data_IF_638416891911
#
_entry.id   IF_638416891911
#
_cell.length_a   1.000
_cell.length_b   1.000
_cell.length_c   1.000
_cell.angle_alpha   90.00
_cell.angle_beta   90.00
_cell.angle_gamma   90.00
#
_symmetry.space_group_name_H-M   'P 1'
#
loop_
_entity.id
_entity.type
_entity.pdbx_description
1 polymer ?
#
# COMPACT_ATOMS: atom_id res chain seq x y z
N UNK A 1 -24.72 -13.58 -74.43
CA UNK A 1 -24.07 -14.35 -73.35
C UNK A 1 -23.61 -13.49 -72.96
N UNK A 2 -23.84 -12.50 -71.90
CA UNK A 2 -23.61 -11.69 -70.84
C UNK A 2 -22.23 -12.21 -69.51
N UNK A 3 -21.29 -11.84 -69.39
CA UNK A 3 -20.32 -11.81 -68.36
C UNK A 3 -20.61 -11.43 -67.18
N UNK A 4 -20.94 -12.62 -66.60
CA UNK A 4 -21.07 -11.93 -65.03
C UNK A 4 -20.27 -11.77 -63.65
N UNK A 5 -20.20 -10.45 -63.45
CA UNK A 5 -19.11 -9.55 -62.98
C UNK A 5 -19.35 -10.74 -61.35
N UNK A 6 -18.50 -10.99 -60.70
CA UNK A 6 -18.12 -11.71 -59.76
C UNK A 6 -17.95 -10.35 -58.66
N UNK A 7 -18.88 -10.17 -57.77
CA UNK A 7 -19.16 -9.14 -56.34
C UNK A 7 -17.45 -9.77 -55.41
N UNK A 8 -17.00 -8.35 -54.94
CA UNK A 8 -16.33 -8.62 -54.18
C UNK A 8 -16.64 -9.24 -52.54
N UNK A 9 -16.38 -10.18 -51.76
CA UNK A 9 -16.32 -10.03 -50.48
C UNK A 9 -16.34 -9.36 -49.82
N UNK A 10 -17.39 -8.48 -48.95
CA UNK A 10 -17.20 -7.02 -48.33
C UNK A 10 -16.63 -7.47 -46.83
N UNK A 11 -15.42 -6.34 -46.67
CA UNK A 11 -14.49 -5.96 -45.79
C UNK A 11 -15.23 -5.94 -44.40
N UNK A 12 -15.18 -6.97 -43.58
CA UNK A 12 -16.33 -7.48 -42.21
C UNK A 12 -15.43 -5.72 -41.54
N UNK A 13 -16.24 -5.13 -41.26
CA UNK A 13 -15.65 -3.79 -40.50
C UNK A 13 -15.69 -4.66 -38.79
N UNK A 14 -14.44 -4.46 -38.79
CA UNK A 14 -14.13 -4.95 -37.21
C UNK A 14 -14.67 -4.24 -36.30
N UNK A 15 -15.68 -3.94 -35.16
CA UNK A 15 -16.01 -3.43 -34.23
C UNK A 15 -14.96 -2.71 -33.68
N UNK A 16 -15.13 -2.10 -33.28
CA UNK A 16 -13.74 -0.60 -32.21
C UNK A 16 -13.81 -1.81 -31.38
N UNK A 17 -12.48 -2.23 -30.82
CA UNK A 17 -11.80 -3.05 -29.73
C UNK A 17 -12.66 -1.94 -28.68
N UNK A 18 -13.60 -2.50 -27.88
CA UNK A 18 -14.09 -2.58 -26.99
C UNK A 18 -13.11 -2.50 -25.90
N UNK A 19 -12.63 -1.70 -24.85
CA UNK A 19 -11.92 -1.01 -23.92
C UNK A 19 -12.15 -2.66 -23.06
N UNK A 20 -11.61 -3.46 -23.28
CA UNK A 20 -11.63 -4.88 -22.10
C UNK A 20 -11.38 -4.36 -20.69
N UNK A 21 -12.52 -3.96 -20.31
CA UNK A 21 -12.66 -3.37 -18.63
C UNK A 21 -12.09 -4.89 -18.14
N UNK A 22 -10.63 -4.81 -17.59
CA UNK A 22 -10.03 -5.61 -17.43
C UNK A 22 -10.07 -6.06 -15.73
N UNK A 23 -11.00 -6.81 -15.35
CA UNK A 23 -11.04 -6.80 -14.30
C UNK A 23 -10.33 -7.55 -13.43
N UNK A 24 -9.86 -6.63 -12.00
CA UNK A 24 -9.18 -7.27 -11.12
C UNK A 24 -9.32 -8.54 -10.54
N UNK A 25 -8.25 -9.55 -10.72
CA UNK A 25 -8.05 -10.66 -10.27
C UNK A 25 -8.78 -10.93 -9.08
N UNK A 26 -9.77 -11.89 -8.49
CA UNK A 26 -10.24 -12.06 -7.41
C UNK A 26 -9.33 -11.98 -5.93
N UNK A 27 -7.83 -12.45 -5.97
CA UNK A 27 -6.85 -12.44 -5.26
C UNK A 27 -6.33 -10.75 -5.20
N UNK A 28 -6.34 -10.59 -6.04
CA UNK A 28 -5.76 -8.40 -5.96
C UNK A 28 -7.24 -7.93 -5.47
N UNK A 29 -8.14 -8.03 -5.75
CA UNK A 29 -9.41 -7.33 -5.49
C UNK A 29 -9.49 -7.36 -3.96
N UNK A 30 -9.70 -8.87 -3.30
CA UNK A 30 -9.23 -9.11 -2.02
C UNK A 30 -8.23 -8.53 -1.14
N UNK A 31 -7.19 -8.75 -1.51
CA UNK A 31 -5.71 -8.08 -0.97
C UNK A 31 -6.26 -6.70 -0.99
N UNK A 32 -6.68 -5.78 -1.86
CA UNK A 32 -6.80 -4.25 -1.92
C UNK A 32 -7.62 -4.14 -0.48
N UNK A 33 -8.71 -4.72 -0.71
CA UNK A 33 -9.73 -4.68 0.55
C UNK A 33 -9.09 -4.79 1.51
N UNK A 34 -8.33 -6.04 1.64
CA UNK A 34 -7.85 -6.11 3.66
C UNK A 34 -6.76 -5.09 3.73
N UNK A 35 -6.09 -4.88 2.76
CA UNK A 35 -5.27 -3.68 3.05
C UNK A 35 -5.72 -2.59 3.43
N UNK A 36 -7.23 -2.17 2.68
CA UNK A 36 -7.96 -0.91 3.16
C UNK A 36 -8.31 -0.98 4.41
N UNK A 37 -8.88 -2.39 4.54
CA UNK A 37 -9.76 -2.41 6.32
C UNK A 37 -8.76 -2.32 7.16
N UNK A 38 -7.30 -3.33 7.58
CA UNK A 38 -6.09 -3.08 8.35
C UNK A 38 -5.89 -1.92 8.67
N UNK A 39 -5.03 -1.08 7.51
CA UNK A 39 -4.21 0.03 7.25
C UNK A 39 -5.34 1.28 7.94
N UNK A 40 -6.79 0.78 7.72
CA UNK A 40 -7.65 2.23 8.14
C UNK A 40 -7.93 1.83 10.06
N UNK A 41 -8.24 0.54 9.87
CA UNK A 41 -8.21 0.11 11.86
C UNK A 41 -7.02 0.57 12.50
N UNK A 42 -6.09 0.67 12.04
CA UNK A 42 -4.65 0.79 12.59
C UNK A 42 -4.69 2.40 13.00
N UNK A 43 -4.98 2.91 11.71
CA UNK A 43 -4.37 5.10 11.34
C UNK A 43 -5.96 5.52 12.31
N UNK A 44 -6.93 4.48 12.64
CA UNK A 44 -8.40 4.99 13.33
C UNK A 44 -7.75 4.93 14.89
N UNK A 45 -6.89 3.81 15.05
CA UNK A 45 -6.81 3.38 16.49
C UNK A 45 -5.52 4.68 16.78
N UNK A 46 -4.58 4.62 16.02
CA UNK A 46 -3.84 5.34 16.66
C UNK A 46 -4.51 7.05 16.76
N UNK A 47 -5.23 7.35 15.81
CA UNK A 47 -6.05 9.04 16.07
C UNK A 47 -6.59 8.90 17.11
N UNK A 48 -7.69 7.94 17.93
CA UNK A 48 -8.14 7.43 19.45
C UNK A 48 -7.38 7.52 20.30
N UNK A 49 -6.03 6.93 20.14
CA UNK A 49 -5.13 6.75 21.15
C UNK A 49 -4.06 7.90 21.14
N UNK A 50 -3.96 9.18 20.41
CA UNK A 50 -2.92 10.29 20.13
C UNK A 50 -4.41 10.98 20.46
N UNK A 51 -5.81 11.44 20.78
CA UNK A 51 -6.68 11.94 21.49
C UNK A 51 -7.34 11.84 22.68
N UNK A 52 -6.82 10.27 23.20
CA UNK A 52 -7.24 9.72 24.55
C UNK A 52 -5.74 10.79 25.67
N UNK A 53 -4.82 10.31 24.67
CA UNK A 53 -2.87 11.10 25.84
C UNK A 53 -3.20 13.01 25.48
N UNK A 54 -3.91 13.37 24.35
CA UNK A 54 -4.59 14.96 24.99
C UNK A 54 -5.26 15.34 25.65
N UNK A 55 -6.59 13.98 25.84
CA UNK A 55 -7.47 14.41 26.64
C UNK A 55 -6.53 14.39 28.40
N UNK A 56 -5.54 13.11 28.48
CA UNK A 56 -5.69 12.73 29.83
C UNK A 56 -3.99 12.08 29.29
N UNK A 57 -2.81 13.04 30.20
CA UNK A 57 -1.56 12.94 30.02
C UNK A 57 -1.18 12.09 30.26
N UNK A 58 -1.90 11.34 31.40
CA UNK A 58 -1.20 10.33 32.31
C UNK A 58 -1.53 8.87 32.07
N UNK A 59 -2.23 8.85 30.62
CA UNK A 59 -3.29 8.03 29.90
C UNK A 59 -2.05 7.05 29.12
N UNK A 60 -2.40 5.55 29.07
CA UNK A 60 -1.16 4.89 28.51
C UNK A 60 -1.54 4.02 27.48
N UNK A 61 -1.17 4.44 26.25
CA UNK A 61 -1.70 3.77 25.00
C UNK A 61 -1.63 2.45 25.18
N UNK A 62 -2.51 1.39 24.78
CA UNK A 62 -2.87 0.18 24.22
C UNK A 62 -1.51 -0.45 23.77
N UNK A 63 -1.06 0.26 22.60
CA UNK A 63 0.19 -0.11 22.17
C UNK A 63 1.55 -0.07 22.51
N UNK A 64 1.34 0.77 24.30
CA UNK A 64 2.49 0.85 24.85
C UNK A 64 2.86 -0.34 25.75
N UNK A 65 4.14 -1.18 24.94
CA UNK A 65 3.97 -2.34 25.22
C UNK A 65 5.70 -2.47 26.59
N UNK A 66 6.48 -2.03 25.55
CA UNK A 66 7.63 -1.74 26.66
C UNK A 66 8.26 -0.16 26.37
N UNK A 67 9.88 -0.02 26.68
CA UNK A 67 10.57 1.12 26.82
C UNK A 67 10.17 1.35 24.95
N UNK A 68 10.81 0.79 24.08
CA UNK A 68 11.13 0.94 22.92
C UNK A 68 9.97 0.44 21.68
N UNK A 69 9.22 -0.39 22.29
CA UNK A 69 7.54 -0.36 21.76
C UNK A 69 6.92 0.18 22.23
N UNK A 70 6.76 1.67 21.79
CA UNK A 70 5.92 2.41 22.69
C UNK A 70 5.46 3.57 21.41
N UNK A 71 4.44 3.44 22.07
CA UNK A 71 3.18 4.73 21.09
C UNK A 71 3.13 5.74 21.24
N UNK A 72 3.27 6.15 22.53
CA UNK A 72 2.92 7.45 23.24
C UNK A 72 4.14 7.72 23.20
N UNK A 73 5.66 8.06 23.17
CA UNK A 73 6.67 8.39 22.87
C UNK A 73 7.17 8.73 21.05
N UNK A 74 6.35 7.98 20.74
CA UNK A 74 6.18 8.34 19.14
C UNK A 74 5.80 9.40 18.71
N UNK A 75 4.04 9.52 18.95
CA UNK A 75 2.99 10.36 18.93
C UNK A 75 3.08 11.54 19.64
N UNK A 76 4.08 11.89 19.97
CA UNK A 76 4.13 13.12 20.71
C UNK A 76 5.32 13.60 20.28
N UNK A 77 5.96 13.53 19.06
CA UNK A 77 6.94 14.10 18.06
C UNK A 77 6.85 15.05 17.31
N UNK A 78 7.02 15.68 16.96
CA UNK A 78 7.22 16.72 15.95
C UNK A 78 6.94 15.98 14.58
N UNK A 79 7.53 14.97 14.13
CA UNK A 79 7.65 13.85 13.13
C UNK A 79 6.35 13.31 12.94
N UNK A 80 5.25 13.20 14.09
CA UNK A 80 4.09 12.14 13.90
C UNK A 80 2.96 13.46 13.37
N UNK A 81 3.91 14.74 12.80
CA UNK A 81 2.33 15.65 12.50
C UNK A 81 3.63 16.36 11.34
N UNK A 82 3.44 16.12 9.82
CA UNK A 82 4.08 16.88 8.96
C UNK A 82 3.51 17.65 8.82
N UNK A 83 1.93 18.10 8.27
CA UNK A 83 1.27 19.13 7.47
C UNK A 83 0.53 20.02 8.47
N UNK A 84 0.86 19.75 10.07
CA UNK A 84 0.78 20.41 11.24
C UNK A 84 -0.83 20.32 11.92
N UNK A 85 -0.81 18.39 11.28
CA UNK A 85 -2.10 17.31 11.57
C UNK A 85 -1.41 16.62 11.67
N UNK A 86 -1.83 15.22 12.93
CA UNK A 86 -1.53 14.13 12.55
C UNK A 86 -1.18 13.13 11.19
N UNK A 87 -0.09 12.50 11.42
CA UNK A 87 -0.15 11.76 10.43
C UNK A 87 -0.76 10.33 10.35
N UNK A 88 -1.64 9.84 11.20
CA UNK A 88 -2.79 9.53 11.45
C UNK A 88 -4.16 9.81 10.98
N UNK A 89 -4.31 10.98 10.65
CA UNK A 89 -5.23 11.28 9.73
C UNK A 89 -5.18 10.98 8.16
N UNK A 90 -3.81 11.34 8.00
CA UNK A 90 -3.57 10.92 6.30
C UNK A 90 -3.78 9.35 6.19
N UNK A 91 -3.22 8.65 7.10
CA UNK A 91 -3.85 6.99 6.99
C UNK A 91 -5.24 6.92 7.14
N UNK A 92 -6.12 7.35 7.42
CA UNK A 92 -7.59 6.99 7.70
C UNK A 92 -7.70 7.62 5.96
N UNK A 93 -7.36 8.80 5.49
CA UNK A 93 -8.02 9.20 4.43
C UNK A 93 -7.30 8.03 2.89
N UNK A 94 -6.22 7.99 3.29
CA UNK A 94 -5.26 7.19 2.02
C UNK A 94 -6.36 5.37 2.33
N UNK A 95 -6.08 5.06 3.56
CA UNK A 95 -6.51 3.68 3.82
C UNK A 95 -8.40 3.80 3.51
N UNK A 96 -9.18 4.65 3.65
CA UNK A 96 -10.34 4.88 3.14
C UNK A 96 -10.68 4.56 1.87
N UNK A 97 -9.89 5.44 1.02
CA UNK A 97 -9.83 5.30 -0.23
C UNK A 97 -9.75 3.21 -0.89
N UNK A 98 -8.33 2.99 -0.30
CA UNK A 98 -7.98 1.81 -0.41
C UNK A 98 -9.52 0.97 -0.23
N UNK A 99 -9.95 1.16 0.67
CA UNK A 99 -10.75 0.16 1.42
C UNK A 99 -11.89 0.29 0.28
N UNK A 100 -12.82 1.39 0.11
CA UNK A 100 -13.62 1.77 -1.30
C UNK A 100 -13.07 0.84 -2.49
N UNK A 101 -11.92 0.81 -3.17
CA UNK A 101 -11.63 0.27 -4.47
C UNK A 101 -11.37 -1.28 -4.11
N UNK A 102 -11.13 -1.55 -3.03
CA UNK A 102 -11.43 -2.99 -2.55
C UNK A 102 -12.39 -4.09 -2.53
N UNK A 103 -13.36 -3.07 -2.31
CA UNK A 103 -15.25 -3.05 -2.12
C UNK A 103 -15.37 -3.10 -3.70
N UNK A 104 -15.25 -2.06 -4.10
CA UNK A 104 -15.54 -2.16 -5.67
C UNK A 104 -14.91 -3.46 -6.52
N UNK A 105 -13.49 -3.76 -6.26
CA UNK A 105 -12.65 -4.47 -7.51
C UNK A 105 -13.36 -5.99 -6.66
N UNK A 106 -13.94 -5.97 -5.31
CA UNK A 106 -14.36 -7.09 -4.78
C UNK A 106 -15.93 -7.56 -5.72
N UNK A 107 -16.76 -6.53 -5.98
CA UNK A 107 -17.51 -6.33 -6.43
C UNK A 107 -18.02 -6.44 -8.17
N UNK A 108 -16.76 -6.22 -8.17
CA UNK A 108 -16.86 -6.74 -9.82
C UNK A 108 -17.06 -5.44 -10.46
N UNK A 109 -16.81 -4.08 -10.12
CA UNK A 109 -17.34 -2.80 -10.64
C UNK A 109 -15.91 -2.81 -11.34
N UNK A 110 -16.19 -2.37 -12.92
CA UNK A 110 -14.56 -2.08 -13.70
C UNK A 110 -14.23 -1.00 -13.64
N UNK A 111 -13.65 -0.72 -12.66
CA UNK A 111 -12.50 0.80 -12.83
C UNK A 111 -11.22 0.91 -13.70
N UNK A 112 -11.78 2.41 -13.99
CA UNK A 112 -10.90 2.63 -15.45
C UNK A 112 -9.08 2.44 -14.93
N UNK A 113 -8.30 2.48 -15.82
CA UNK A 113 -6.81 2.19 -15.59
C UNK A 113 -6.23 3.73 -15.19
N UNK A 114 -6.30 4.47 -15.50
CA UNK A 114 -5.93 5.59 -14.64
C UNK A 114 -6.25 5.85 -13.32
N UNK A 115 -7.40 4.82 -13.10
CA UNK A 115 -7.75 5.26 -11.15
C UNK A 115 -6.93 4.17 -10.67
N UNK A 116 -6.40 3.16 -11.31
CA UNK A 116 -5.79 2.47 -10.51
C UNK A 116 -3.80 2.89 -10.68
N UNK A 117 -3.55 2.88 -11.94
CA UNK A 117 -2.61 4.20 -12.00
C UNK A 117 -2.53 5.25 -10.87
N UNK A 118 -3.67 6.30 -10.38
CA UNK A 118 -3.75 7.25 -9.72
C UNK A 118 -3.31 6.44 -8.13
N UNK A 119 -4.05 5.64 -7.91
CA UNK A 119 -3.87 4.74 -6.28
C UNK A 119 -2.34 4.26 -6.17
N UNK A 120 -1.60 3.42 -7.49
CA UNK A 120 -0.47 3.06 -7.53
C UNK A 120 0.83 4.52 -6.83
N UNK A 121 -0.01 5.96 -7.56
CA UNK A 121 0.78 6.69 -7.31
C UNK A 121 0.72 7.20 -6.37
N UNK A 122 -0.21 7.56 -5.33
CA UNK A 122 -0.14 7.66 -3.78
C UNK A 122 0.48 6.27 -2.85
N UNK A 123 -0.04 5.12 -3.15
CA UNK A 123 0.95 4.17 -2.80
C UNK A 123 2.65 4.19 -2.75
N UNK A 124 3.08 4.92 -4.09
CA UNK A 124 4.49 5.10 -3.97
C UNK A 124 4.79 5.89 -3.28
N UNK A 125 4.04 7.36 -3.08
CA UNK A 125 4.39 8.66 -2.35
C UNK A 125 3.90 7.71 -0.54
N UNK A 126 3.40 7.21 -0.31
CA UNK A 126 2.84 6.46 0.97
C UNK A 126 3.87 5.91 1.47
N UNK A 127 4.35 5.05 0.10
CA UNK A 127 5.83 3.81 0.69
C UNK A 127 7.29 5.01 1.32
N UNK A 128 7.03 5.96 0.34
CA UNK A 128 8.35 7.43 0.56
C UNK A 128 8.18 7.57 1.94
N UNK A 129 7.14 8.19 2.08
CA UNK A 129 6.71 8.44 3.31
C UNK A 129 6.77 7.36 4.41
N UNK A 130 6.53 6.49 4.36
CA UNK A 130 6.78 4.89 5.49
C UNK A 130 8.32 4.75 5.57
N UNK A 131 8.80 4.98 4.34
CA UNK A 131 10.51 4.84 4.96
C UNK A 131 11.15 6.08 5.93
N UNK A 132 10.65 7.22 5.58
CA UNK A 132 11.06 8.60 6.48
C UNK A 132 10.89 8.35 7.55
N UNK A 133 9.72 7.83 7.66
CA UNK A 133 9.20 7.74 9.38
C UNK A 133 9.39 6.09 9.98
N UNK A 134 9.95 5.37 9.23
CA UNK A 134 11.00 4.09 9.84
C UNK A 134 12.31 4.97 10.03
N UNK A 135 13.11 5.70 9.33
CA UNK A 135 14.25 6.20 9.67
C UNK A 135 14.57 7.14 10.72
N UNK A 136 13.06 7.67 11.28
CA UNK A 136 12.73 8.95 12.25
C UNK A 136 12.33 7.96 13.45
N UNK A 137 12.00 6.77 13.31
CA UNK A 137 11.65 5.79 14.28
C UNK A 137 12.91 5.32 15.25
N UNK A 138 13.48 5.06 14.03
CA UNK A 138 15.12 3.85 14.24
C UNK A 138 16.04 4.79 14.88
N UNK A 139 16.25 5.73 14.03
CA UNK A 139 17.55 6.88 14.24
C UNK A 139 17.27 8.35 15.09
N UNK A 140 16.42 8.90 15.22
CA UNK A 140 16.21 10.13 15.78
C UNK A 140 14.93 9.73 17.13
N UNK A 141 13.92 8.85 17.76
CA UNK A 141 13.18 8.63 18.35
C UNK A 141 13.58 7.50 19.16
N UNK A 142 14.24 6.35 18.22
CA UNK A 142 14.75 5.42 19.22
C UNK A 142 13.18 4.49 19.88
N UNK A 143 12.09 4.74 19.57
CA UNK A 143 11.26 4.28 19.86
C UNK A 143 10.23 3.51 18.29
N UNK A 144 9.71 2.50 18.44
CA UNK A 144 8.53 2.01 17.64
C UNK A 144 7.27 1.90 17.95
N UNK A 145 6.53 2.27 17.29
CA UNK A 145 5.52 1.87 17.43
C UNK A 145 4.35 0.78 16.39
N UNK A 146 3.93 -0.10 17.22
CA UNK A 146 3.35 -1.56 16.66
C UNK A 146 1.98 -1.17 15.50
N UNK A 147 1.01 -0.15 15.91
CA UNK A 147 0.36 0.61 14.63
C UNK A 147 1.15 0.90 13.62
N UNK A 148 2.26 1.46 13.41
CA UNK A 148 2.84 2.20 12.79
C UNK A 148 3.36 1.12 12.05
N UNK A 149 4.32 -0.14 12.47
CA UNK A 149 4.34 -1.14 11.81
C UNK A 149 3.44 -1.97 10.65
N UNK A 150 2.04 -2.02 11.78
CA UNK A 150 1.46 -2.44 10.74
C UNK A 150 1.36 -1.34 9.40
N UNK A 151 0.88 -0.16 9.49
CA UNK A 151 0.66 0.71 8.39
C UNK A 151 2.18 0.44 7.21
N UNK A 152 2.98 0.13 8.06
CA UNK A 152 4.58 -0.07 7.16
C UNK A 152 4.04 -0.95 6.01
N UNK A 153 3.77 -2.41 6.72
CA UNK A 153 3.12 -3.66 6.01
C UNK A 153 2.46 -3.81 5.19
N UNK A 154 1.06 -3.11 5.40
CA UNK A 154 0.08 -2.62 5.04
C UNK A 154 0.43 -1.67 3.35
N UNK A 155 1.17 -0.57 3.45
CA UNK A 155 1.39 0.21 3.02
C UNK A 155 2.59 -0.57 1.36
N UNK A 156 3.74 -1.12 1.65
CA UNK A 156 4.58 -2.02 1.02
C UNK A 156 3.68 -3.55 0.45
N UNK A 157 2.83 -4.03 0.75
CA UNK A 157 2.18 -5.17 0.14
C UNK A 157 1.10 -4.42 -0.85
N UNK A 158 0.96 -3.54 -0.12
CA UNK A 158 -0.11 -2.61 -1.13
C UNK A 158 0.50 -2.05 -2.57
N UNK A 159 1.66 -1.67 -2.25
CA UNK A 159 2.19 -1.29 -3.28
C UNK A 159 2.73 -2.60 -4.58
N UNK A 160 2.89 -3.30 -4.34
CA UNK A 160 3.06 -5.32 -4.92
C UNK A 160 1.64 -5.42 -5.49
N UNK A 161 1.04 -5.28 -4.31
CA UNK A 161 -0.20 -5.65 -5.42
C UNK A 161 -1.26 -4.48 -6.17
N UNK A 162 -0.84 -3.46 -5.83
CA UNK A 162 -1.33 -2.34 -7.17
C UNK A 162 -0.66 -2.23 -8.28
N UNK A 163 0.82 -2.64 -8.00
CA UNK A 163 1.64 -2.49 -8.97
C UNK A 163 1.26 -3.98 -9.77
N UNK A 164 1.08 -4.33 -9.37
CA UNK A 164 0.37 -5.96 -10.16
C UNK A 164 -0.90 -5.77 -10.87
N UNK A 165 -1.55 -4.81 -10.90
CA UNK A 165 -2.77 -4.67 -11.42
C UNK A 165 -2.31 -3.36 -12.50
N UNK A 166 -1.65 -2.64 -12.16
CA UNK A 166 -1.43 -1.48 -13.32
C UNK A 166 -0.64 -2.17 -14.20
N UNK A 167 0.69 -3.20 -14.06
CA UNK A 167 1.51 -3.21 -15.25
C UNK A 167 1.34 -4.40 -16.16
N UNK A 168 0.75 -5.68 -15.09
CA UNK A 168 0.18 -6.69 -15.84
C UNK A 168 -0.22 -6.73 -16.96
N UNK A 169 -1.70 -5.97 -17.31
CA UNK A 169 -1.72 -5.50 -18.59
C UNK A 169 -0.75 -5.31 -19.98
N UNK A 170 -0.05 -4.41 -19.38
CA UNK A 170 0.98 -4.16 -20.03
C UNK A 170 2.11 -4.84 -20.60
N UNK A 171 2.45 -5.96 -19.60
CA UNK A 171 3.05 -7.42 -20.13
C UNK A 171 2.49 -8.29 -20.75
N UNK A 172 1.32 -8.12 -20.84
CA UNK A 172 0.60 -9.49 -21.74
C UNK A 172 0.17 -8.53 -22.66
N UNK A 173 0.72 -7.19 -23.11
CA UNK A 173 0.28 -6.65 -24.76
C UNK A 173 1.45 -6.92 -25.45
N UNK A 174 2.81 -7.20 -24.22
CA UNK A 174 4.30 -6.93 -25.00
C UNK A 174 4.53 -5.58 -25.30
N UNK A 175 3.51 -4.84 -24.36
CA UNK A 175 3.98 -3.36 -24.25
C UNK A 175 5.10 -3.12 -23.44
N UNK A 176 4.86 -3.48 -22.50
CA UNK A 176 6.38 -3.56 -20.94
C UNK A 176 7.47 -3.93 -21.79
N UNK A 177 8.45 -3.41 -21.42
CA UNK A 177 10.27 -3.62 -21.19
C UNK A 177 10.26 -4.17 -20.70
N UNK A 178 11.74 -5.00 -20.66
CA UNK A 178 11.76 -6.38 -20.30
C UNK A 178 12.47 -6.44 -18.66
N UNK A 179 12.49 -5.01 -18.08
CA UNK A 179 13.09 -4.90 -16.49
C UNK A 179 11.62 -4.31 -16.21
N UNK A 180 10.56 -4.17 -16.68
CA UNK A 180 9.05 -3.81 -15.97
C UNK A 180 8.65 -5.60 -15.76
N UNK A 181 9.18 -6.39 -16.55
CA UNK A 181 8.92 -7.82 -16.24
C UNK A 181 9.71 -8.48 -15.37
N UNK A 182 10.78 -8.58 -15.62
CA UNK A 182 11.92 -8.69 -14.17
C UNK A 182 11.08 -8.11 -13.04
N UNK A 183 10.97 -7.11 -12.86
CA UNK A 183 10.36 -6.23 -11.54
C UNK A 183 8.84 -7.25 -11.06
N UNK A 184 8.32 -7.40 -11.90
CA UNK A 184 6.90 -7.87 -11.87
C UNK A 184 7.16 -9.90 -10.86
N UNK A 185 7.96 -9.93 -11.22
CA UNK A 185 8.26 -11.65 -11.30
C UNK A 185 9.10 -11.73 -9.81
N UNK A 186 9.86 -11.04 -9.21
CA UNK A 186 10.84 -10.72 -8.53
C UNK A 186 9.90 -9.81 -7.33
N UNK A 187 8.37 -9.39 -7.67
CA UNK A 187 7.68 -8.36 -6.72
C UNK A 187 7.82 -9.31 -5.16
N UNK A 188 7.47 -10.62 -5.02
CA UNK A 188 7.59 -11.19 -4.14
C UNK A 188 8.96 -11.12 -2.94
N UNK A 189 9.46 -11.64 -3.93
CA UNK A 189 11.03 -11.32 -3.56
C UNK A 189 11.34 -10.20 -2.64
N UNK A 190 11.56 -9.13 -3.68
CA UNK A 190 11.64 -7.89 -3.40
C UNK A 190 11.01 -7.65 -1.97
N UNK A 191 9.29 -7.60 -2.09
CA UNK A 191 8.77 -7.31 -0.87
C UNK A 191 8.91 -8.28 0.79
N UNK A 192 10.00 -9.46 0.45
CA UNK A 192 9.99 -10.42 1.64
C UNK A 192 11.58 -9.29 1.74
N UNK A 193 12.53 -9.57 0.89
CA UNK A 193 13.93 -8.45 1.44
C UNK A 193 13.53 -7.61 2.26
N UNK A 194 12.46 -6.66 2.01
CA UNK A 194 12.67 -5.48 2.16
C UNK A 194 12.03 -5.64 3.49
N UNK A 195 10.91 -6.30 3.87
CA UNK A 195 10.65 -7.17 5.40
C UNK A 195 11.93 -7.57 6.24
N UNK A 196 12.44 -8.30 5.69
CA UNK A 196 13.72 -8.66 6.26
C UNK A 196 14.93 -7.79 6.62
N UNK A 197 14.72 -7.10 5.60
CA UNK A 197 15.68 -5.79 5.94
C UNK A 197 15.15 -4.96 7.07
N UNK A 198 13.90 -4.40 6.97
CA UNK A 198 13.14 -3.51 8.26
C UNK A 198 13.29 -4.25 9.29
N UNK A 199 13.08 -5.55 9.48
CA UNK A 199 13.20 -6.50 10.47
C UNK A 199 14.62 -6.84 11.31
N UNK A 200 15.92 -6.44 10.63
CA UNK A 200 16.63 -6.86 10.75
C UNK A 200 17.57 -5.35 11.34
N UNK A 201 17.26 -4.25 10.47
CA UNK A 201 17.34 -2.62 10.71
C UNK A 201 17.14 -2.69 12.44
N UNK A 202 15.69 -2.95 12.88
CA UNK A 202 15.14 -2.77 14.30
C UNK A 202 15.97 -3.88 15.66
N UNK A 203 16.27 -5.41 14.69
CA UNK A 203 16.98 -6.29 15.62
C UNK A 203 18.76 -5.34 16.12
N UNK A 204 19.40 -5.09 15.04
CA UNK A 204 20.52 -4.68 14.86
C UNK A 204 20.35 -2.63 15.92
N UNK A 205 19.55 -2.28 15.86
CA UNK A 205 19.45 -1.13 16.41
C UNK A 205 19.31 -1.03 17.93
N UNK A 206 18.29 -2.12 17.93
CA UNK A 206 17.91 -2.60 19.68
C UNK A 206 18.73 -3.33 20.54
N UNK A 207 19.33 -3.87 19.69
CA UNK A 207 20.33 -5.05 20.26
C UNK A 207 20.53 -5.16 22.08
N UNK A 208 21.02 -4.06 21.78
CA UNK A 208 21.89 -3.74 23.71
C UNK A 208 20.75 -4.20 24.61
N UNK A 209 18.90 -4.03 24.19
CA UNK A 209 18.18 -3.44 24.96
C UNK A 209 17.64 -5.38 24.88
N UNK A 210 17.66 -5.87 23.41
CA UNK A 210 17.24 -7.40 23.49
C UNK A 210 18.47 -8.31 24.33
N UNK A 211 18.98 -8.05 24.36
CA UNK A 211 20.32 -8.84 24.67
C UNK A 211 20.07 -8.49 26.57
N UNK A 212 19.39 -7.82 27.16
CA UNK A 212 19.05 -7.58 28.71
C UNK A 212 18.04 -8.71 28.80
N UNK A 213 17.23 -9.26 28.36
CA UNK A 213 16.22 -9.81 28.55
C UNK A 213 16.34 -11.42 28.10
N UNK A 214 17.55 -11.78 27.58
CA UNK A 214 18.11 -13.02 27.12
C UNK A 214 19.22 -13.67 28.78
#
# INVERSE_FOLDING_TARGET
>A
MTAAAAAEPGKSVEAPVAAREERVSAPSAWAVLLAGVVGLVASTTLTVEKIDILINPAYKPSCNLNPILSCGSVMITPQASVLGFPNSLLGIVAFTVVLVSGVLAVAKIALPQWYWAGLLAGTVVGTGFVHWLIFQSLYRIGALCPYCMVVWVVTISLLVVVTSIVVGPLLEARRGGTVARVFYQWRWSIATLWFTAVFLLIMVQFWNYWSTLL
#
